data_IF_225756113030
#
_entry.id   IF_225756113030
#
_cell.length_a   1.000
_cell.length_b   1.000
_cell.length_c   1.000
_cell.angle_alpha   90.00
_cell.angle_beta   90.00
_cell.angle_gamma   90.00
#
_symmetry.space_group_name_H-M   'P 1'
#
loop_
_entity.id
_entity.type
_entity.pdbx_description
1 polymer ?
#
# COMPACT_ATOMS: atom_id res chain seq x y z
N UNK A 1 14.91 -25.47 11.61
CA UNK A 1 13.95 -25.22 12.50
C UNK A 1 14.37 -23.90 12.72
N UNK A 2 14.69 -23.23 11.35
CA UNK A 2 14.83 -21.28 11.78
C UNK A 2 13.67 -20.73 12.64
N UNK A 3 13.91 -20.41 13.84
CA UNK A 3 13.15 -19.70 14.49
C UNK A 3 12.94 -18.13 13.89
N UNK A 4 12.62 -17.98 13.18
CA UNK A 4 11.93 -16.74 12.28
C UNK A 4 11.24 -15.91 13.16
N UNK A 5 12.41 -15.16 13.88
CA UNK A 5 11.85 -14.04 15.09
C UNK A 5 11.10 -13.16 14.32
N UNK A 6 9.86 -12.99 15.25
CA UNK A 6 8.79 -11.94 15.07
C UNK A 6 9.10 -10.70 14.64
N UNK A 7 10.11 -10.16 13.84
CA UNK A 7 11.05 -9.16 14.19
C UNK A 7 9.93 -7.73 13.90
N UNK A 8 10.07 -6.85 14.95
CA UNK A 8 9.39 -5.52 14.95
C UNK A 8 10.32 -4.98 13.56
N UNK A 9 9.06 -4.06 12.80
CA UNK A 9 9.88 -3.09 11.25
C UNK A 9 10.69 -2.38 11.83
N UNK A 10 11.79 -2.60 11.54
CA UNK A 10 12.84 -1.49 11.72
C UNK A 10 12.42 -0.60 10.84
N UNK A 11 12.42 0.51 11.82
CA UNK A 11 12.27 2.30 11.39
C UNK A 11 13.56 2.59 10.35
N UNK A 12 13.27 3.32 9.66
CA UNK A 12 14.74 3.66 9.07
C UNK A 12 14.46 5.62 9.38
N UNK A 13 15.76 5.43 9.74
CA UNK A 13 16.61 7.05 10.21
C UNK A 13 16.25 7.98 8.65
N UNK A 14 15.90 9.28 8.97
CA UNK A 14 14.95 10.37 8.02
C UNK A 14 16.11 10.47 7.08
N UNK A 15 17.72 10.06 7.54
CA UNK A 15 18.61 10.35 6.66
C UNK A 15 19.21 9.38 5.42
N UNK A 16 18.51 8.10 6.21
CA UNK A 16 18.67 6.79 4.84
C UNK A 16 17.47 6.90 4.23
N UNK A 17 16.19 7.29 4.83
CA UNK A 17 14.78 7.64 3.98
C UNK A 17 15.51 8.52 2.67
N UNK A 18 15.98 9.84 3.31
CA UNK A 18 16.63 10.80 1.98
C UNK A 18 17.42 10.51 1.03
N UNK A 19 18.14 9.63 1.58
CA UNK A 19 19.22 8.60 0.33
C UNK A 19 19.21 7.99 -0.43
N UNK A 20 17.74 7.10 0.10
CA UNK A 20 16.62 6.06 -0.47
C UNK A 20 16.13 7.03 -1.92
N UNK A 21 15.53 7.98 -1.03
CA UNK A 21 14.09 8.51 -2.25
C UNK A 21 15.15 10.10 -3.13
N UNK A 22 16.52 10.58 -2.48
CA UNK A 22 17.09 11.00 -3.88
C UNK A 22 17.93 10.13 -5.13
N UNK A 23 17.77 8.75 -5.15
CA UNK A 23 18.07 8.12 -5.71
C UNK A 23 17.31 8.20 -6.97
N UNK A 24 15.94 8.41 -6.73
CA UNK A 24 14.86 8.14 -7.68
C UNK A 24 14.01 9.77 -7.88
N UNK A 25 14.23 10.67 -6.39
CA UNK A 25 14.22 12.14 -7.20
C UNK A 25 15.28 12.70 -6.51
N UNK A 26 16.21 13.10 -7.77
CA UNK A 26 17.21 14.02 -6.88
C UNK A 26 17.61 15.30 -6.83
N UNK A 27 16.67 16.01 -7.32
CA UNK A 27 16.51 17.44 -7.14
C UNK A 27 15.15 17.90 -5.95
N UNK A 28 15.08 16.81 -5.13
CA UNK A 28 14.36 16.63 -4.15
C UNK A 28 14.75 17.58 -2.81
N UNK A 29 14.04 18.58 -2.01
CA UNK A 29 14.29 19.12 -1.13
C UNK A 29 13.98 18.55 0.39
N UNK A 30 14.47 18.81 1.67
CA UNK A 30 13.85 18.03 2.75
C UNK A 30 12.62 18.45 3.15
N UNK A 31 12.29 19.81 2.49
CA UNK A 31 10.65 20.23 2.97
C UNK A 31 9.64 19.61 1.69
N UNK A 32 9.88 18.90 0.83
CA UNK A 32 9.24 18.20 -0.13
C UNK A 32 8.82 16.63 0.09
N UNK A 33 10.01 16.01 1.52
CA UNK A 33 9.84 14.81 1.74
C UNK A 33 8.91 14.14 2.26
N UNK A 34 8.28 15.19 3.25
CA UNK A 34 6.83 15.39 4.22
C UNK A 34 5.51 15.66 3.39
N UNK A 35 5.86 16.29 2.28
CA UNK A 35 4.39 16.23 1.19
C UNK A 35 4.83 15.14 0.29
N UNK A 36 5.60 14.17 0.10
CA UNK A 36 5.86 13.02 -0.75
C UNK A 36 5.08 11.79 0.01
N UNK A 37 5.29 11.67 1.57
CA UNK A 37 5.17 11.24 2.02
C UNK A 37 3.43 10.89 2.00
N UNK A 38 2.92 11.96 2.72
CA UNK A 38 1.60 12.66 2.68
C UNK A 38 0.71 12.52 1.32
N UNK A 39 1.77 12.91 0.33
CA UNK A 39 0.63 11.95 -1.08
C UNK A 39 1.06 10.89 -1.40
N UNK A 40 1.73 10.18 -1.11
CA UNK A 40 1.35 8.12 -1.03
C UNK A 40 0.63 7.81 0.04
N UNK A 41 0.51 8.09 0.99
CA UNK A 41 -0.33 7.74 1.94
C UNK A 41 -1.92 8.22 1.98
N UNK A 42 -2.13 9.49 1.19
CA UNK A 42 -3.17 9.75 0.43
C UNK A 42 -3.69 8.80 -0.02
N UNK A 43 -3.05 8.48 -1.51
CA UNK A 43 -3.13 7.57 -2.43
C UNK A 43 -3.35 6.36 -2.34
N UNK A 44 -2.54 5.73 -0.95
CA UNK A 44 -2.82 4.36 -1.02
C UNK A 44 -4.14 4.62 -0.01
N UNK A 45 -4.33 5.53 0.77
CA UNK A 45 -6.04 5.48 1.65
C UNK A 45 -6.84 5.19 0.58
N UNK A 46 -6.85 5.94 -0.39
CA UNK A 46 -7.77 5.66 -1.56
C UNK A 46 -8.17 4.67 -2.11
N UNK A 47 -6.93 3.98 -2.64
CA UNK A 47 -7.28 2.91 -3.32
C UNK A 47 -7.28 1.64 -1.76
N UNK A 48 -7.12 1.63 -1.23
CA UNK A 48 -7.66 0.62 0.67
C UNK A 48 -8.88 1.23 0.59
N UNK A 49 -10.06 2.21 0.40
CA UNK A 49 -10.76 2.54 0.77
C UNK A 49 -12.08 1.33 0.23
N UNK A 50 -11.80 1.61 -1.50
CA UNK A 50 -12.17 0.57 -2.80
C UNK A 50 -12.08 -0.90 -2.05
N UNK A 51 -11.51 -1.26 -1.80
CA UNK A 51 -11.37 -2.55 -1.76
C UNK A 51 -12.10 -3.28 -0.53
N UNK A 52 -11.69 -3.06 0.61
CA UNK A 52 -12.80 -2.88 1.68
C UNK A 52 -13.96 -3.01 1.95
N UNK A 53 -14.60 -2.33 0.72
CA UNK A 53 -15.93 -1.99 0.28
C UNK A 53 -16.74 -3.31 -0.08
N UNK A 54 -15.49 -3.75 -0.40
CA UNK A 54 -16.20 -4.88 -1.75
C UNK A 54 -17.03 -6.31 -0.94
N UNK A 55 -18.01 -6.78 -0.99
CA UNK A 55 -18.92 -7.83 -0.14
C UNK A 55 -18.09 -9.32 0.18
N UNK A 56 -17.43 -9.12 -0.68
CA UNK A 56 -16.18 -10.65 -0.23
C UNK A 56 -15.40 -10.67 0.87
N UNK A 57 -14.60 -9.15 0.64
CA UNK A 57 -14.03 -8.88 1.76
C UNK A 57 -14.79 -8.84 3.26
N UNK A 58 -15.99 -8.71 2.93
CA UNK A 58 -16.79 -8.80 4.44
C UNK A 58 -17.10 -9.82 5.16
N UNK A 59 -17.34 -11.25 3.94
CA UNK A 59 -17.05 -12.43 4.58
C UNK A 59 -16.18 -13.14 5.73
N UNK A 60 -15.06 -12.67 5.53
CA UNK A 60 -13.85 -12.54 6.49
C UNK A 60 -13.61 -14.26 5.53
N UNK A 61 -13.74 -14.44 4.36
CA UNK A 61 -13.68 -16.17 4.08
C UNK A 61 -12.50 -15.86 2.90
N UNK A 62 -11.16 -16.22 3.02
CA UNK A 62 -9.92 -16.46 2.76
C UNK A 62 -10.16 -16.77 0.98
N UNK A 63 -11.09 -17.70 0.80
CA UNK A 63 -11.10 -18.52 -0.65
C UNK A 63 -12.39 -17.41 -1.42
N UNK A 64 -12.86 -16.52 -1.01
CA UNK A 64 -13.76 -15.41 -1.32
C UNK A 64 -12.94 -14.27 -1.70
N UNK A 65 -12.22 -13.83 -0.21
CA UNK A 65 -11.02 -12.58 0.15
C UNK A 65 -10.09 -12.52 -1.00
N UNK A 66 -9.31 -13.59 -1.42
CA UNK A 66 -8.38 -13.84 -2.33
C UNK A 66 -8.22 -13.71 -4.12
N UNK A 67 -9.21 -13.73 -4.18
CA UNK A 67 -9.40 -13.29 -5.65
C UNK A 67 -9.49 -11.88 -6.32
N UNK A 68 -10.58 -11.41 -4.91
CA UNK A 68 -10.52 -9.88 -4.39
C UNK A 68 -9.07 -9.38 -5.04
N UNK A 69 -8.76 -9.86 -3.55
CA UNK A 69 -7.26 -8.79 -3.75
C UNK A 69 -6.24 -9.40 -4.50
N UNK A 70 -5.89 -10.34 -5.54
CA UNK A 70 -5.43 -10.65 -6.92
C UNK A 70 -6.05 -9.59 -7.51
N UNK A 71 -6.70 -9.75 -8.12
CA UNK A 71 -7.36 -8.32 -8.85
C UNK A 71 -7.01 -7.11 -8.30
N UNK A 72 -7.23 -6.65 -7.13
CA UNK A 72 -6.53 -5.52 -6.41
C UNK A 72 -5.38 -5.19 -6.43
N UNK A 73 -4.18 -6.01 -6.83
CA UNK A 73 -3.20 -5.93 -6.56
C UNK A 73 -2.51 -5.55 -7.99
N UNK A 74 -3.17 -6.52 -8.93
CA UNK A 74 -2.65 -6.54 -10.23
C UNK A 74 -3.29 -4.97 -11.05
N UNK A 75 -4.24 -4.35 -10.62
CA UNK A 75 -4.47 -2.63 -10.77
C UNK A 75 -3.56 -1.90 -9.99
N UNK A 76 -2.72 -2.40 -9.28
CA UNK A 76 -1.61 -1.23 -8.11
C UNK A 76 -0.82 -2.06 -8.02
N UNK A 77 0.29 -2.27 -9.47
CA UNK A 77 1.63 -2.51 -9.36
C UNK A 77 2.50 -2.34 -8.15
N UNK A 78 2.17 -0.84 -7.47
CA UNK A 78 2.88 -0.52 -6.38
C UNK A 78 2.78 -1.49 -5.40
N UNK A 79 1.70 -2.24 -5.23
CA UNK A 79 1.48 -2.58 -3.82
C UNK A 79 2.17 -4.85 -4.15
N UNK A 80 3.13 -4.40 -3.15
CA UNK A 80 3.74 -5.66 -2.96
C UNK A 80 3.23 -6.82 -2.10
N UNK A 81 1.69 -6.54 -1.28
CA UNK A 81 1.51 -7.87 -0.41
C UNK A 81 0.17 -7.47 -0.32
N UNK A 82 -0.94 -8.14 0.13
CA UNK A 82 -2.15 -7.61 0.44
C UNK A 82 -2.58 -8.54 0.97
N UNK A 83 -3.25 -8.68 2.22
CA UNK A 83 -3.27 -10.12 3.61
C UNK A 83 -4.56 -9.55 4.36
N UNK A 84 -5.28 -10.53 5.01
CA UNK A 84 -6.38 -10.25 6.06
C UNK A 84 -6.22 -10.88 7.31
N UNK A 85 -6.12 -10.00 8.34
CA UNK A 85 -6.15 -10.72 9.89
C UNK A 85 -7.49 -10.59 10.35
N UNK A 86 -7.67 -11.61 11.39
CA UNK A 86 -8.94 -11.68 12.26
C UNK A 86 -8.97 -10.82 13.19
N UNK A 87 -9.78 -10.76 13.98
CA UNK A 87 -9.61 -9.41 15.69
C UNK A 87 -9.10 -10.06 16.36
N UNK A 88 -8.19 -11.29 16.45
CA UNK A 88 -7.66 -11.64 17.32
C UNK A 88 -5.89 -11.45 16.69
N UNK A 89 -5.86 -10.73 15.79
CA UNK A 89 -5.14 -10.67 14.93
C UNK A 89 -4.20 -11.71 14.36
N UNK A 90 -4.34 -12.62 14.00
CA UNK A 90 -4.52 -13.84 13.14
C UNK A 90 -4.68 -13.86 11.92
N UNK A 91 -3.34 -14.31 11.05
CA UNK A 91 -3.80 -14.17 9.58
C UNK A 91 -4.27 -15.20 9.16
N UNK A 92 -5.40 -14.40 8.26
CA UNK A 92 -6.39 -15.69 7.93
C UNK A 92 -6.15 -15.62 6.16
N UNK A 93 -5.27 -15.24 5.59
CA UNK A 93 -5.18 -15.41 4.19
C UNK A 93 -3.89 -15.53 3.88
N UNK A 94 -3.35 -16.18 2.84
CA UNK A 94 -2.25 -15.90 2.50
C UNK A 94 -1.69 -14.98 2.03
N UNK A 95 -0.64 -13.88 1.45
CA UNK A 95 0.08 -13.13 0.91
C UNK A 95 -0.12 -12.99 -0.48
N UNK A 96 -1.05 -12.43 -0.87
CA UNK A 96 -1.68 -11.61 -2.44
C UNK A 96 -0.43 -11.17 -2.98
N UNK A 97 0.58 -10.94 -3.87
CA UNK A 97 1.46 -10.51 -4.64
C UNK A 97 1.63 -10.89 -5.82
N UNK A 98 2.03 -9.93 -6.56
CA UNK A 98 2.70 -9.50 -7.33
C UNK A 98 3.90 -9.72 -7.93
N UNK A 99 5.02 -10.26 -6.69
CA UNK A 99 6.58 -10.62 -6.85
C UNK A 99 6.87 -11.23 -7.95
N UNK A 100 7.21 -11.90 -8.51
CA UNK A 100 7.55 -13.06 -9.54
C UNK A 100 7.76 -14.01 -8.82
N UNK A 101 8.46 -14.35 -7.53
CA UNK A 101 8.75 -15.39 -6.71
C UNK A 101 7.60 -15.62 -5.27
N UNK A 102 6.25 -16.21 -5.72
CA UNK A 102 5.12 -16.48 -5.22
C UNK A 102 5.24 -16.94 -4.46
N UNK A 103 5.29 -18.26 -5.09
CA UNK A 103 5.77 -19.45 -4.33
C UNK A 103 6.25 -19.51 -2.52
N UNK A 104 7.39 -18.31 -2.68
CA UNK A 104 8.18 -18.31 -1.56
C UNK A 104 7.35 -17.16 -0.59
N UNK A 105 6.59 -16.33 -0.82
CA UNK A 105 5.59 -15.15 0.15
C UNK A 105 4.47 -15.98 0.11
N UNK A 106 3.91 -16.27 -0.68
CA UNK A 106 2.43 -16.74 -0.90
C UNK A 106 1.90 -17.17 0.50
N UNK A 107 2.83 -18.17 1.26
CA UNK A 107 2.36 -18.77 2.52
C UNK A 107 2.99 -18.39 4.09
N UNK A 108 3.74 -17.31 3.31
CA UNK A 108 4.16 -16.70 4.90
C UNK A 108 3.26 -16.00 5.94
N UNK A 109 3.70 -16.45 6.89
CA UNK A 109 2.77 -15.63 8.01
C UNK A 109 1.04 -16.12 8.59
N UNK A 110 0.44 -17.43 6.90
CA UNK A 110 -0.87 -17.94 7.44
C UNK A 110 -0.75 -18.40 8.89
N UNK A 111 -1.59 -17.96 10.07
CA UNK A 111 -2.47 -18.33 11.00
C UNK A 111 -1.26 -18.00 12.23
N UNK A 112 -0.55 -17.04 11.66
CA UNK A 112 0.34 -16.23 12.82
C UNK A 112 0.36 -14.97 13.58
N UNK A 113 0.09 -14.85 14.56
CA UNK A 113 0.01 -13.84 15.75
C UNK A 113 0.90 -12.63 14.94
N UNK A 114 -0.21 -11.38 14.82
CA UNK A 114 0.03 -9.95 14.02
C UNK A 114 -0.65 -9.22 15.47
N UNK A 115 -1.24 -9.44 16.93
CA UNK A 115 -1.53 -8.60 17.34
C UNK A 115 -0.72 -7.51 18.31
N UNK A 116 0.79 -7.76 17.58
CA UNK A 116 1.89 -6.45 18.87
C UNK A 116 2.18 -5.90 17.65
N UNK A 117 1.47 -5.73 16.08
CA UNK A 117 1.71 -5.06 15.17
C UNK A 117 1.09 -3.70 15.27
N UNK A 118 1.89 -2.30 14.54
CA UNK A 118 1.08 -1.45 14.93
C UNK A 118 0.16 -1.03 14.22
N UNK A 119 0.11 -1.79 12.93
CA UNK A 119 -0.99 -2.08 11.71
C UNK A 119 -1.87 -2.50 11.84
N UNK A 120 -1.57 -3.31 12.94
CA UNK A 120 -3.47 -4.45 13.34
C UNK A 120 -3.94 -3.22 14.65
N UNK A 121 -3.51 -2.87 15.29
CA UNK A 121 -3.64 -2.43 16.96
C UNK A 121 -4.10 -0.72 16.50
N UNK A 122 -3.62 -0.02 15.59
CA UNK A 122 -4.33 1.45 15.18
C UNK A 122 -5.60 1.21 14.30
N UNK A 123 -5.65 0.39 13.59
CA UNK A 123 -7.35 0.45 13.10
C UNK A 123 -8.06 0.01 13.83
N UNK A 124 -7.38 -1.60 14.73
CA UNK A 124 -8.21 -2.03 15.68
C UNK A 124 -8.99 -0.59 17.10
N UNK A 125 -8.14 -0.24 17.57
CA UNK A 125 -8.85 0.77 18.44
C UNK A 125 -9.44 1.73 18.10
N UNK A 126 -9.04 2.89 16.92
CA UNK A 126 -9.87 3.59 16.17
C UNK A 126 -10.65 3.49 15.03
N UNK A 127 -11.10 2.72 14.62
CA UNK A 127 -11.77 2.05 13.71
C UNK A 127 -11.39 2.60 12.07
N UNK A 128 -10.60 3.37 12.27
CA UNK A 128 -9.77 4.32 11.38
C UNK A 128 -9.00 3.65 10.47
N UNK A 129 -8.90 3.80 9.01
CA UNK A 129 -7.46 3.74 7.84
C UNK A 129 -6.40 3.64 8.95
N UNK A 130 -5.14 3.19 9.00
CA UNK A 130 -3.94 3.57 9.40
C UNK A 130 -2.66 3.56 8.32
N UNK A 131 -1.95 4.33 8.83
CA UNK A 131 -0.69 4.41 7.62
C UNK A 131 0.52 4.05 8.33
N UNK A 132 1.30 3.36 8.84
CA UNK A 132 2.17 3.36 9.48
C UNK A 132 3.60 4.25 8.61
N UNK A 133 4.71 4.55 9.82
CA UNK A 133 5.99 5.26 9.19
C UNK A 133 6.16 4.41 8.32
N UNK A 134 7.49 5.18 7.49
CA UNK A 134 8.52 4.11 6.28
C UNK A 134 8.88 3.18 6.98
N UNK A 135 9.67 2.28 6.60
CA UNK A 135 10.19 0.63 6.86
C UNK A 135 10.80 0.39 6.31
N UNK A 136 11.91 -0.56 6.38
CA UNK A 136 12.15 -1.38 5.71
C UNK A 136 12.22 -2.79 5.39
N UNK A 137 11.33 -3.48 4.39
CA UNK A 137 10.91 -4.66 4.35
C UNK A 137 11.52 -5.87 4.88
N UNK A 138 11.69 -6.50 5.61
CA UNK A 138 12.43 -7.54 6.19
C UNK A 138 12.32 -8.82 5.21
N UNK A 139 11.24 -8.78 4.13
CA UNK A 139 10.93 -10.50 3.14
C UNK A 139 11.37 -9.48 1.72
N UNK A 140 11.66 -8.17 1.51
CA UNK A 140 12.10 -7.61 0.28
C UNK A 140 13.23 -6.87 0.38
N UNK A 141 13.42 -6.44 1.44
CA UNK A 141 14.86 -4.83 1.63
C UNK A 141 14.39 -3.73 0.86
N UNK A 142 13.00 -3.65 0.40
CA UNK A 142 12.41 -2.43 -0.32
C UNK A 142 11.83 -1.77 0.99
N UNK A 143 11.89 -0.52 0.44
CA UNK A 143 11.49 0.78 1.56
C UNK A 143 10.10 0.88 1.18
N UNK A 144 9.14 0.42 2.18
CA UNK A 144 7.97 0.46 2.45
C UNK A 144 7.01 1.07 3.58
N UNK A 145 5.53 1.48 3.10
CA UNK A 145 4.38 1.59 3.86
C UNK A 145 3.63 0.49 4.21
N UNK A 146 2.69 0.40 5.32
CA UNK A 146 1.75 -0.82 5.26
C UNK A 146 0.63 0.37 5.49
N UNK A 147 -0.53 0.15 4.48
CA UNK A 147 -1.45 0.71 4.77
C UNK A 147 -2.49 -0.54 5.36
N UNK A 148 -3.19 0.04 6.60
CA UNK A 148 -4.03 -0.79 7.00
C UNK A 148 -5.64 -0.26 7.46
N UNK A 149 -6.78 -0.99 6.79
CA UNK A 149 -7.81 -1.01 7.36
C UNK A 149 -8.87 -1.79 8.05
N UNK A 150 -9.88 -1.20 9.19
CA UNK A 150 -10.56 -1.93 9.50
C UNK A 150 -11.88 -3.16 8.62
N UNK A 151 -11.99 -4.17 8.57
CA UNK A 151 -13.14 -4.55 7.61
C UNK A 151 -14.30 -4.23 8.40
N UNK A 152 -15.36 -3.70 8.16
CA UNK A 152 -16.65 -3.75 8.64
C UNK A 152 -18.12 -4.43 8.14
N UNK A 153 -18.70 -5.45 8.44
CA UNK A 153 -19.76 -5.99 8.15
C UNK A 153 -21.11 -5.68 7.99
N UNK A 154 -21.58 -6.23 7.20
CA UNK A 154 -23.29 -5.43 6.65
C UNK A 154 -23.91 -5.11 7.80
N UNK A 155 -23.22 -5.32 9.53
CA UNK A 155 -24.56 -4.98 10.47
C UNK A 155 -23.09 -4.06 11.07
N UNK A 156 -22.55 -3.34 10.50
CA UNK A 156 -21.65 -2.26 11.42
C UNK A 156 -20.73 -2.62 12.36
N UNK A 157 -20.46 -3.79 12.14
CA UNK A 157 -19.58 -5.05 13.43
C UNK A 157 -18.06 -5.25 12.50
N UNK A 158 -16.58 -4.62 13.19
CA UNK A 158 -15.40 -4.81 12.44
C UNK A 158 -15.23 -6.35 12.85
N UNK A 159 -14.73 -6.70 11.89
CA UNK A 159 -14.80 -8.82 11.80
C UNK A 159 -13.06 -8.71 11.08
N UNK A 160 -12.33 -7.96 10.78
CA UNK A 160 -10.40 -8.13 10.31
C UNK A 160 -10.28 -7.29 10.40
N UNK A 161 -8.75 -6.87 10.04
CA UNK A 161 -8.26 -6.07 9.39
C UNK A 161 -7.89 -6.45 8.30
N UNK A 162 -7.68 -5.54 7.10
CA UNK A 162 -7.04 -5.49 6.22
C UNK A 162 -5.67 -5.22 6.06
N UNK A 163 -4.88 -5.50 5.35
CA UNK A 163 -3.41 -4.84 5.22
C UNK A 163 -2.54 -5.04 3.66
N UNK A 164 -1.94 -4.06 3.44
CA UNK A 164 -1.22 -3.86 2.10
C UNK A 164 0.11 -3.05 2.32
N UNK A 165 0.86 -3.73 2.07
CA UNK A 165 2.68 -3.32 1.77
C UNK A 165 3.12 -2.83 0.40
N UNK A 166 3.18 -1.53 0.50
CA UNK A 166 3.45 -0.47 -0.58
C UNK A 166 5.09 -0.39 -0.72
N UNK A 167 5.36 -0.67 -1.85
CA UNK A 167 6.75 -0.12 -2.00
C UNK A 167 7.05 0.88 -2.87
N UNK A 168 7.39 1.55 -1.92
CA UNK A 168 7.93 2.94 -2.54
C UNK A 168 8.39 4.05 -3.67
N UNK A 169 9.77 3.13 -4.12
CA UNK A 169 10.03 3.19 -5.54
C UNK A 169 9.24 2.88 -6.41
N UNK A 170 7.89 2.21 -6.63
CA UNK A 170 7.72 1.90 -7.65
C UNK A 170 6.62 2.83 -7.13
N UNK A 171 5.77 3.01 -6.24
CA UNK A 171 4.69 4.27 -5.93
C UNK A 171 5.47 5.77 -6.83
N UNK A 172 6.94 5.91 -6.19
CA UNK A 172 7.34 7.36 -7.19
C UNK A 172 7.36 7.31 -8.28
N UNK A 173 7.78 6.38 -9.06
CA UNK A 173 7.69 6.02 -10.65
C UNK A 173 6.41 6.27 -11.16
N UNK A 174 5.54 5.42 -10.55
CA UNK A 174 4.43 6.09 -11.08
C UNK A 174 3.77 7.24 -10.88
N UNK A 175 3.90 7.63 -10.20
CA UNK A 175 3.28 9.70 -9.69
C UNK A 175 4.59 10.34 -10.53
N UNK A 176 5.83 9.96 -11.08
CA UNK A 176 6.25 10.43 -11.68
C UNK A 176 5.41 10.50 -13.52
N UNK A 177 5.45 9.11 -13.71
CA UNK A 177 4.83 8.44 -14.98
C UNK A 177 3.39 9.32 -15.28
N UNK A 178 2.46 9.45 -14.30
CA UNK A 178 1.25 10.26 -13.85
C UNK A 178 1.73 12.00 -14.48
N UNK A 179 2.62 12.34 -13.62
CA UNK A 179 3.06 13.68 -13.55
C UNK A 179 3.22 14.27 -15.64
N UNK A 180 4.00 13.12 -15.62
CA UNK A 180 4.90 13.47 -17.57
C UNK A 180 3.54 13.44 -18.02
N UNK A 181 2.39 12.15 -18.06
CA UNK A 181 1.13 12.25 -18.42
C UNK A 181 0.58 13.22 -18.69
N UNK A 182 0.13 14.51 -17.44
CA UNK A 182 -0.37 14.73 -16.96
C UNK A 182 -0.29 16.10 -17.75
N UNK A 183 1.47 16.55 -17.75
CA UNK A 183 1.78 17.65 -18.72
C UNK A 183 1.79 17.27 -20.11
N UNK A 184 1.63 16.28 -20.68
CA UNK A 184 1.30 15.97 -22.18
C UNK A 184 0.31 16.56 -22.75
N UNK A 185 -0.54 15.98 -21.54
CA UNK A 185 -1.87 16.08 -22.18
C UNK A 185 -2.25 17.44 -22.24
N UNK A 186 -2.36 18.58 -20.84
CA UNK A 186 -2.28 19.97 -20.74
C UNK A 186 -1.63 20.67 -21.66
N UNK A 187 -0.82 20.08 -22.54
CA UNK A 187 0.40 21.01 -23.58
C UNK A 187 -0.37 20.95 -24.69
N UNK A 188 -1.18 19.45 -24.90
CA UNK A 188 -2.06 19.19 -25.88
C UNK A 188 -3.09 20.19 -26.14
N UNK A 189 -3.66 19.72 -24.90
CA UNK A 189 -5.37 20.64 -24.81
C UNK A 189 -4.70 22.18 -25.15
N UNK A 190 -3.60 22.75 -24.90
CA UNK A 190 -3.12 24.06 -25.20
C UNK A 190 -3.10 24.78 -26.48
N UNK A 191 -2.02 23.71 -27.09
CA UNK A 191 -1.82 23.39 -28.43
C UNK A 191 -2.95 23.60 -29.40
N UNK A 192 -4.13 22.79 -29.08
CA UNK A 192 -5.78 22.34 -29.36
C UNK A 192 -5.87 23.71 -29.88
N UNK A 193 -6.32 24.01 -28.32
CA UNK A 193 -6.85 25.87 -27.72
C UNK A 193 -6.20 26.95 -29.37
N UNK A 194 -5.21 26.73 -28.86
CA UNK A 194 -3.85 28.18 -29.37
C UNK A 194 -4.35 27.76 -31.16
N UNK A 195 -4.51 26.69 -31.93
CA UNK A 195 -5.47 26.72 -33.01
C UNK A 195 -6.19 26.96 -33.76
N UNK A 196 -6.90 26.72 -32.54
CA UNK A 196 -8.83 27.27 -32.85
C UNK A 196 -8.79 28.54 -33.01
N UNK A 197 -8.14 28.99 -32.04
CA UNK A 197 -8.05 30.50 -31.24
C UNK A 197 -7.79 31.54 -32.67
N UNK A 198 -6.96 30.56 -33.46
CA UNK A 198 -5.83 31.19 -34.47
C UNK A 198 -6.86 31.49 -36.09
N UNK A 199 -8.22 30.61 -35.84
CA UNK A 199 -9.58 30.94 -37.15
C UNK A 199 -10.55 31.84 -37.02
N UNK A 200 -10.21 32.61 -35.92
CA UNK A 200 -11.07 33.80 -36.30
C UNK A 200 -10.41 34.94 -36.48
#
# INVERSE_FOLDING_TARGET
TEQYETGRMTGISNEELEKRVRKYLPELFMSDLEKIKFMAAQAAVSVVKKIIEHPDMKTMQPQLQEPVMQQFIEENPSIQFAYVVDMNGRKTTRNITNIGDRAKYENYGIGTDQSDREWFIKPLQSGKIHVTEFYISKMTGALCITVSAPIVDDKDEMVGIFGVDIKFEDWVKRAEDIAEATQIALRSEYEAKAKSDHWL
#
